data_IF_990912655705
#
_entry.id   IF_990912655705
#
_cell.length_a   1.000
_cell.length_b   1.000
_cell.length_c   1.000
_cell.angle_alpha   90.00
_cell.angle_beta   90.00
_cell.angle_gamma   90.00
#
_symmetry.space_group_name_H-M   'P 1'
#
loop_
_entity.id
_entity.type
_entity.pdbx_description
1 polymer ?
#
# COMPACT_ATOMS: atom_id res chain seq x y z
N UNK A 1 22.17 5.67 -8.92
CA UNK A 1 20.39 6.25 -8.88
C UNK A 1 19.52 5.09 -8.22
N UNK A 2 18.27 5.83 -8.26
CA UNK A 2 17.51 4.57 -7.79
C UNK A 2 15.99 5.15 -8.95
N UNK A 3 15.63 4.23 -9.49
CA UNK A 3 14.19 4.53 -10.12
C UNK A 3 13.15 4.35 -8.95
N UNK A 4 12.19 5.09 -9.43
CA UNK A 4 10.89 5.35 -7.88
C UNK A 4 9.91 5.51 -9.26
N UNK A 5 8.86 4.58 -8.68
CA UNK A 5 7.53 4.39 -9.60
C UNK A 5 6.62 4.87 -8.31
N UNK A 6 5.54 6.04 -8.41
CA UNK A 6 4.90 6.58 -7.60
C UNK A 6 3.64 5.73 -8.05
N UNK A 7 3.02 5.45 -6.63
CA UNK A 7 1.54 4.28 -6.76
C UNK A 7 0.75 5.32 -6.00
N UNK A 8 -0.16 6.00 -6.37
CA UNK A 8 -1.29 6.94 -5.77
C UNK A 8 -2.71 6.12 -6.07
N UNK A 9 -3.01 5.89 -4.71
CA UNK A 9 -4.40 5.07 -4.92
C UNK A 9 -5.57 6.10 -5.45
N UNK A 10 -5.48 7.21 -5.76
CA UNK A 10 -6.26 7.95 -6.04
C UNK A 10 -6.51 8.04 -7.48
N UNK A 11 -5.05 8.09 -8.15
CA UNK A 11 -5.25 8.10 -9.84
C UNK A 11 -5.50 6.11 -10.13
N UNK A 12 -5.30 5.62 -8.87
CA UNK A 12 -5.38 4.08 -9.64
C UNK A 12 -6.83 4.00 -9.49
N UNK A 13 -7.79 4.50 -8.67
CA UNK A 13 -9.15 3.68 -8.59
C UNK A 13 -9.65 2.78 -8.34
N UNK A 14 -8.72 2.04 -7.85
CA UNK A 14 -8.88 0.91 -6.85
C UNK A 14 -10.30 0.17 -6.52
N UNK A 15 -11.24 -0.55 -6.87
CA UNK A 15 -12.17 -1.44 -5.95
C UNK A 15 -11.88 -1.31 -4.70
N UNK A 16 -13.11 -0.83 -3.81
CA UNK A 16 -13.08 -1.57 -2.22
C UNK A 16 -12.57 -2.95 -2.21
N UNK A 17 -11.90 -3.05 -1.23
CA UNK A 17 -11.48 -4.45 -0.95
C UNK A 17 -12.81 -5.46 -0.66
N UNK A 18 -12.52 -6.34 -1.40
CA UNK A 18 -13.67 -7.60 -1.17
C UNK A 18 -12.98 -8.64 -1.11
N UNK A 19 -11.65 -9.23 -1.89
CA UNK A 19 -11.07 -9.92 -2.06
C UNK A 19 -9.81 -9.75 -2.45
N UNK A 20 -8.54 -10.88 -1.62
CA UNK A 20 -7.04 -10.39 -1.84
C UNK A 20 -7.12 -11.00 -3.55
N UNK A 21 -6.15 -10.56 -4.44
CA UNK A 21 -5.69 -10.80 -5.89
C UNK A 21 -5.51 -12.20 -5.77
N UNK A 22 -5.10 -13.37 -4.94
CA UNK A 22 -4.64 -14.54 -5.08
C UNK A 22 -6.32 -15.30 -4.73
N UNK A 23 -7.36 -14.48 -4.49
CA UNK A 23 -8.50 -15.21 -4.27
C UNK A 23 -9.69 -15.44 -5.50
N UNK A 24 -8.71 -14.37 -6.69
CA UNK A 24 -10.10 -14.35 -8.03
C UNK A 24 -9.99 -15.24 -8.38
N UNK A 25 -10.47 -16.19 -9.44
CA UNK A 25 -10.60 -17.21 -10.34
C UNK A 25 -9.43 -16.67 -11.34
N UNK A 26 -8.77 -17.74 -12.04
CA UNK A 26 -7.64 -17.35 -12.65
C UNK A 26 -8.55 -16.35 -14.20
N UNK A 27 -7.56 -14.85 -14.63
CA UNK A 27 -8.50 -14.52 -15.18
C UNK A 27 -9.02 -13.17 -15.53
N UNK A 28 -9.74 -13.11 -13.72
CA UNK A 28 -11.14 -12.77 -13.14
C UNK A 28 -10.79 -11.31 -12.25
N UNK A 29 -9.52 -11.15 -11.86
CA UNK A 29 -8.74 -9.76 -10.92
C UNK A 29 -9.03 -9.06 -11.95
N UNK A 30 -9.11 -7.72 -11.44
CA UNK A 30 -8.91 -6.29 -12.38
C UNK A 30 -7.73 -6.31 -12.72
N UNK A 31 -7.33 -5.52 -13.83
CA UNK A 31 -5.94 -5.09 -14.91
C UNK A 31 -5.25 -4.67 -13.86
N UNK A 32 -5.86 -3.45 -13.78
CA UNK A 32 -5.00 -2.44 -12.52
C UNK A 32 -3.92 -3.29 -11.26
N UNK A 33 -5.26 -4.01 -10.55
CA UNK A 33 -4.32 -4.64 -9.34
C UNK A 33 -3.75 -5.72 -9.93
N UNK A 34 -3.70 -6.92 -10.99
CA UNK A 34 -2.67 -7.32 -11.62
C UNK A 34 -1.38 -6.88 -11.91
N UNK A 35 -1.00 -5.52 -12.26
CA UNK A 35 -0.56 -4.84 -12.98
C UNK A 35 0.31 -4.04 -11.48
N UNK A 36 -0.43 -3.79 -10.75
CA UNK A 36 0.20 -3.09 -9.20
C UNK A 36 1.05 -4.60 -8.59
N UNK A 37 0.23 -5.83 -8.51
CA UNK A 37 1.10 -7.00 -8.38
C UNK A 37 2.27 -7.09 -8.74
N UNK A 38 2.72 -6.97 -10.43
CA UNK A 38 3.58 -7.15 -10.95
C UNK A 38 4.81 -6.06 -10.27
N UNK A 39 4.22 -5.18 -9.52
CA UNK A 39 5.01 -3.68 -9.58
C UNK A 39 5.90 -4.25 -8.24
N UNK A 40 4.81 -5.08 -7.33
CA UNK A 40 5.22 -4.55 -6.13
C UNK A 40 6.06 -6.41 -6.00
N UNK A 41 6.57 -7.04 -7.25
CA UNK A 41 7.20 -8.39 -6.76
C UNK A 41 8.28 -7.40 -7.19
N UNK A 42 8.41 -6.70 -8.29
CA UNK A 42 9.78 -6.25 -8.83
C UNK A 42 10.79 -5.60 -8.31
N UNK A 43 9.59 -4.57 -7.57
CA UNK A 43 10.11 -3.55 -6.78
C UNK A 43 10.95 -4.09 -5.19
N UNK A 44 12.66 -3.99 -5.39
CA UNK A 44 13.36 -3.94 -4.01
C UNK A 44 13.27 -3.67 -3.16
N UNK A 45 12.11 -2.48 -2.73
CA UNK A 45 11.93 -2.24 -1.42
C UNK A 45 10.54 -1.65 -1.30
N UNK A 46 9.96 -0.56 -0.70
CA UNK A 46 8.70 0.46 -1.00
C UNK A 46 8.55 0.95 0.41
N UNK A 47 8.34 2.89 -0.05
CA UNK A 47 7.95 3.71 0.86
C UNK A 47 6.76 3.85 0.85
N UNK A 48 6.24 3.67 2.09
CA UNK A 48 4.80 4.25 2.55
C UNK A 48 4.66 5.21 2.78
N UNK A 49 3.53 6.15 2.56
CA UNK A 49 3.50 7.53 2.62
C UNK A 49 1.87 7.51 3.41
N UNK A 50 1.60 8.35 3.89
CA UNK A 50 0.22 8.30 4.48
C UNK A 50 0.19 9.77 5.76
N UNK A 51 -0.98 10.16 5.01
CA UNK A 51 -1.18 11.17 6.20
C UNK A 51 -1.47 10.20 7.78
N UNK A 52 -1.89 10.98 9.02
CA UNK A 52 -2.98 10.72 9.95
C UNK A 52 -3.88 10.95 9.80
N UNK A 53 -4.80 9.78 9.78
CA UNK A 53 -6.37 9.84 9.72
C UNK A 53 -7.09 9.04 10.83
N UNK A 54 -7.76 9.82 11.72
CA UNK A 54 -8.51 9.18 12.82
C UNK A 54 -7.49 8.50 13.89
N UNK A 55 -6.54 8.54 13.99
CA UNK A 55 -5.49 7.79 14.79
C UNK A 55 -4.98 6.79 14.03
N UNK A 56 -4.78 7.10 12.64
CA UNK A 56 -4.23 5.63 11.98
C UNK A 56 -3.73 6.16 10.61
N UNK A 57 -3.53 5.15 9.65
CA UNK A 57 -2.86 5.42 8.09
C UNK A 57 -3.93 5.70 7.62
N UNK A 58 -4.07 6.50 5.97
CA UNK A 58 -5.69 6.68 5.28
C UNK A 58 -6.05 5.56 4.89
N UNK A 59 -7.62 5.51 5.01
CA UNK A 59 -8.40 4.30 4.47
C UNK A 59 -7.83 3.87 2.95
N UNK A 60 -7.48 5.01 2.35
CA UNK A 60 -7.31 4.67 0.83
C UNK A 60 -6.12 3.45 0.66
N UNK A 61 -5.06 3.72 1.55
CA UNK A 61 -3.54 3.23 1.99
C UNK A 61 -3.75 1.58 2.51
N UNK A 62 -5.19 1.51 3.56
CA UNK A 62 -5.19 0.30 4.13
C UNK A 62 -6.18 -0.56 2.78
N UNK A 63 -7.21 0.13 1.59
CA UNK A 63 -7.55 -0.37 1.07
C UNK A 63 -6.91 -0.91 -0.44
N UNK A 64 -5.56 0.07 -0.82
CA UNK A 64 -4.72 -0.62 -1.53
C UNK A 64 -3.65 -1.65 -1.10
N UNK A 65 -3.21 -1.65 0.13
CA UNK A 65 -2.51 -2.28 0.69
C UNK A 65 -3.12 -4.13 0.98
N UNK A 66 -4.53 -3.97 1.25
CA UNK A 66 -5.51 -4.90 1.55
C UNK A 66 -5.38 -6.31 0.44
N UNK A 67 -5.50 -5.55 -1.09
CA UNK A 67 -5.57 -6.70 -1.95
C UNK A 67 -4.25 -7.58 -2.25
N UNK A 68 -3.06 -7.37 -1.58
CA UNK A 68 -1.98 -8.05 -1.87
C UNK A 68 -1.99 -9.07 -0.57
N UNK A 69 -0.60 -10.04 -0.83
CA UNK A 69 -0.65 -10.75 0.61
C UNK A 69 0.36 -10.88 0.91
N UNK A 70 0.85 -10.79 2.22
CA UNK A 70 2.16 -10.42 2.94
C UNK A 70 3.19 -11.03 2.35
N UNK A 71 3.22 -12.17 1.42
CA UNK A 71 4.18 -12.68 0.48
C UNK A 71 4.78 -11.54 -0.51
N UNK A 72 4.31 -10.79 -0.78
CA UNK A 72 4.34 -9.76 -1.79
C UNK A 72 5.80 -9.15 -1.21
N UNK A 73 5.74 -8.37 -0.21
CA UNK A 73 6.53 -7.72 0.58
C UNK A 73 7.18 -8.30 1.48
N UNK A 74 7.45 -9.31 1.65
CA UNK A 74 8.85 -10.53 2.56
C UNK A 74 9.92 -10.04 2.04
N UNK A 75 10.75 -9.45 2.91
CA UNK A 75 12.28 -10.00 2.58
C UNK A 75 12.82 -8.50 1.84
N UNK A 76 11.94 -7.32 1.60
CA UNK A 76 12.03 -6.24 0.73
C UNK A 76 12.33 -5.30 1.48
N UNK A 77 13.19 -4.50 1.74
CA UNK A 77 13.49 -3.07 2.55
C UNK A 77 11.76 -1.88 2.21
N UNK A 78 11.69 -1.93 3.58
CA UNK A 78 10.38 -0.95 3.92
C UNK A 78 11.18 0.53 4.73
N UNK A 79 10.02 1.66 4.10
CA UNK A 79 10.26 2.40 4.92
C UNK A 79 8.69 3.11 5.53
N UNK A 80 8.57 3.88 6.43
CA UNK A 80 7.22 4.64 6.51
C UNK A 80 7.06 6.18 6.83
N UNK A 81 6.14 7.22 6.48
CA UNK A 81 6.56 8.24 6.54
C UNK A 81 5.44 9.04 6.69
N UNK A 82 5.35 9.59 7.62
CA UNK A 82 3.35 10.03 7.67
C UNK A 82 3.44 11.03 8.24
N UNK A 83 2.41 11.59 7.91
CA UNK A 83 2.74 13.24 8.52
C UNK A 83 0.90 13.96 8.84
N UNK A 84 0.97 14.72 10.10
CA UNK A 84 -0.10 15.28 10.55
C UNK A 84 0.15 16.65 10.92
N UNK A 85 -0.87 17.62 10.89
CA UNK A 85 -0.55 19.11 12.00
C UNK A 85 -0.31 19.45 12.97
N UNK A 86 -0.26 17.97 14.02
CA UNK A 86 0.06 17.95 15.14
C UNK A 86 1.51 17.59 15.48
N UNK A 87 2.20 18.33 16.87
CA UNK A 87 3.16 17.94 16.76
C UNK A 87 3.60 16.85 16.85
N UNK A 88 3.12 15.86 16.90
CA UNK A 88 3.38 14.21 16.90
C UNK A 88 3.71 13.59 15.32
N UNK A 89 3.37 14.48 14.35
CA UNK A 89 3.39 14.58 12.93
C UNK A 89 3.45 13.32 11.95
N UNK A 90 2.06 12.22 13.40
CA UNK A 90 1.37 10.96 12.41
C UNK A 90 1.83 9.80 13.04
N UNK A 91 2.64 10.14 13.91
CA UNK A 91 3.40 8.79 15.23
C UNK A 91 2.60 7.64 14.69
N UNK A 92 0.94 7.90 15.31
CA UNK A 92 0.25 6.57 15.40
C UNK A 92 -0.21 5.82 14.40
N UNK A 93 -0.13 6.90 13.10
CA UNK A 93 -0.51 6.15 11.52
C UNK A 93 1.20 5.24 11.30
N UNK A 94 2.05 5.89 11.66
CA UNK A 94 3.30 4.69 11.64
C UNK A 94 3.18 3.59 12.39
N UNK A 95 2.72 3.41 13.55
CA UNK A 95 2.86 2.14 14.34
C UNK A 95 1.78 1.25 13.50
N UNK A 96 0.78 1.52 13.13
CA UNK A 96 -0.24 0.91 11.95
C UNK A 96 0.36 0.13 11.37
N UNK A 97 1.10 0.67 10.68
CA UNK A 97 1.46 0.11 8.72
C UNK A 97 2.96 -0.77 9.48
N UNK A 98 3.57 -0.58 10.82
CA UNK A 98 4.98 -1.56 10.72
C UNK A 98 4.11 -3.02 10.73
N UNK A 99 3.02 -3.82 11.65
CA UNK A 99 3.17 -5.19 11.47
C UNK A 99 3.11 -5.74 10.39
#
# INVERSE_FOLDING_TARGET
GHQVEVVDPVQLDLPLLRQPVFAYPPGKAPKALLQLEEKIKAADGYVIVSPEYNHSFSPAIGNTLGHFGGSCFAFKASSIVTYSIGQFAGIRAAMSLRP
#
